data_IF_697028713716
#
_entry.id   IF_697028713716
#
_cell.length_a   1.000
_cell.length_b   1.000
_cell.length_c   1.000
_cell.angle_alpha   90.00
_cell.angle_beta   90.00
_cell.angle_gamma   90.00
#
_symmetry.space_group_name_H-M   'P 1'
#
loop_
_entity.id
_entity.type
_entity.pdbx_description
1 polymer ?
#
# COMPACT_ATOMS: atom_id res chain seq x y z
N UNK A 1 -9.61 -11.65 29.41
CA UNK A 1 -8.86 -9.88 28.58
C UNK A 1 -9.40 -10.42 27.55
N UNK A 2 -9.43 -9.62 26.41
CA UNK A 2 -9.71 -9.47 24.96
C UNK A 2 -8.15 -9.94 24.62
N UNK A 3 -7.78 -10.92 23.77
CA UNK A 3 -6.41 -11.19 22.93
C UNK A 3 -5.74 -9.81 22.30
N UNK A 4 -4.86 -9.42 22.64
CA UNK A 4 -4.43 -8.16 21.85
C UNK A 4 -3.93 -8.39 20.02
N UNK A 5 -4.10 -7.81 19.56
CA UNK A 5 -3.60 -8.40 17.72
C UNK A 5 -2.37 -8.98 17.75
N UNK A 6 -1.62 -8.30 18.45
CA UNK A 6 -0.41 -9.42 18.53
C UNK A 6 0.06 -10.55 19.16
N UNK A 7 -0.85 -10.86 19.73
CA UNK A 7 -1.01 -12.28 20.50
C UNK A 7 -1.59 -12.83 19.22
N UNK A 8 -2.56 -12.55 18.31
CA UNK A 8 -3.45 -12.94 17.80
C UNK A 8 -2.72 -14.33 16.51
N UNK A 9 -3.07 -15.59 16.60
CA UNK A 9 -2.76 -16.64 15.26
C UNK A 9 -3.03 -15.78 14.00
N UNK A 10 -2.23 -16.16 12.85
CA UNK A 10 -2.82 -15.36 11.65
C UNK A 10 -4.47 -15.87 11.53
N UNK A 11 -5.05 -17.21 11.30
CA UNK A 11 -6.20 -17.56 11.47
C UNK A 11 -7.09 -16.38 11.74
N UNK A 12 -6.60 -16.32 13.23
CA UNK A 12 -7.50 -15.43 13.84
C UNK A 12 -7.48 -13.64 13.55
N UNK A 13 -7.12 -13.46 12.65
CA UNK A 13 -6.33 -11.88 12.31
C UNK A 13 -6.81 -12.17 10.65
N UNK A 14 -6.89 -13.41 10.10
CA UNK A 14 -7.71 -13.55 8.82
C UNK A 14 -9.26 -13.38 8.71
N UNK A 15 -10.13 -14.09 10.18
CA UNK A 15 -11.03 -13.54 10.55
C UNK A 15 -11.89 -12.21 10.68
N UNK A 16 -10.84 -11.86 11.89
CA UNK A 16 -11.12 -10.64 12.49
C UNK A 16 -10.69 -9.16 10.83
N UNK A 17 -10.12 -10.12 9.89
CA UNK A 17 -9.47 -8.83 8.50
C UNK A 17 -10.23 -9.67 7.40
N UNK A 18 -10.94 -10.00 7.36
CA UNK A 18 -11.20 -10.36 5.94
C UNK A 18 -11.31 -9.91 4.61
N UNK A 19 -10.79 -10.41 3.70
CA UNK A 19 -10.98 -9.86 2.14
C UNK A 19 -12.00 -9.22 2.00
N UNK A 20 -12.33 -8.18 1.35
CA UNK A 20 -13.65 -8.06 1.11
C UNK A 20 -12.87 -6.82 -0.38
N UNK A 21 -14.07 -6.24 -1.34
CA UNK A 21 -13.71 -5.27 -2.18
C UNK A 21 -15.16 -4.50 -2.37
N UNK A 22 -14.76 -3.27 -2.65
CA UNK A 22 -16.23 -2.34 -3.01
C UNK A 22 -15.87 -1.83 -4.36
N UNK A 23 -16.71 -1.14 -4.49
CA UNK A 23 -16.63 -0.48 -6.23
C UNK A 23 -15.51 0.74 -5.28
N UNK A 24 -15.16 1.66 -6.55
CA UNK A 24 -14.10 2.87 -6.32
C UNK A 24 -15.42 3.91 -6.08
N UNK A 25 -14.47 4.22 -4.51
CA UNK A 25 -14.63 5.26 -3.82
C UNK A 25 -14.23 6.58 -4.22
N UNK A 26 -15.02 7.73 -4.53
CA UNK A 26 -14.42 8.75 -4.92
C UNK A 26 -13.47 9.40 -3.63
N UNK A 27 -13.60 9.13 -2.45
CA UNK A 27 -13.55 9.58 -1.21
C UNK A 27 -11.93 9.29 -0.71
N UNK A 28 -11.37 8.20 -1.33
CA UNK A 28 -9.62 7.58 -1.35
C UNK A 28 -8.62 8.28 -1.66
N UNK A 29 -9.23 9.31 -2.64
CA UNK A 29 -7.89 10.28 -3.17
C UNK A 29 -7.80 11.45 -1.79
N UNK A 30 -8.92 11.77 -1.67
CA UNK A 30 -9.18 12.64 -0.07
C UNK A 30 -9.02 12.41 0.68
N UNK A 31 -8.42 10.79 1.25
CA UNK A 31 -7.91 10.48 2.32
C UNK A 31 -7.07 10.04 2.21
N UNK A 32 -6.28 9.71 0.95
CA UNK A 32 -5.15 9.67 0.86
C UNK A 32 -3.85 11.32 1.10
N UNK A 33 -4.83 12.26 0.45
CA UNK A 33 -4.10 13.12 0.77
C UNK A 33 -4.32 13.88 2.35
N UNK A 34 -5.07 13.72 3.03
CA UNK A 34 -5.40 14.13 4.28
C UNK A 34 -4.18 13.37 5.06
N UNK A 35 -4.31 12.13 4.67
CA UNK A 35 -2.90 11.79 5.89
C UNK A 35 -1.44 11.49 5.35
N UNK A 36 -1.22 12.08 4.36
CA UNK A 36 0.07 12.36 3.32
C UNK A 36 0.55 13.78 4.35
N UNK A 37 -0.42 15.21 3.81
CA UNK A 37 -0.54 15.98 4.93
C UNK A 37 -0.12 15.70 6.82
N UNK A 38 -0.84 14.46 7.03
CA UNK A 38 -0.69 14.32 8.68
C UNK A 38 1.46 14.07 8.64
N UNK A 39 1.37 12.68 7.83
CA UNK A 39 2.56 12.36 7.47
C UNK A 39 3.66 13.66 7.63
N UNK A 40 3.37 14.47 6.64
CA UNK A 40 4.36 15.21 6.67
C UNK A 40 4.66 16.48 7.51
N UNK A 41 3.58 16.77 8.47
CA UNK A 41 3.19 17.35 9.74
C UNK A 41 4.75 17.23 10.47
N UNK A 42 4.74 16.03 10.76
CA UNK A 42 5.69 15.10 11.88
C UNK A 42 7.07 14.95 11.03
N UNK A 43 6.98 14.91 10.05
CA UNK A 43 8.70 14.76 9.57
C UNK A 43 9.49 15.78 9.30
N UNK A 44 10.34 15.63 9.40
CA UNK A 44 11.32 16.65 9.25
C UNK A 44 11.53 17.78 7.96
N UNK A 45 11.25 19.02 8.27
CA UNK A 45 10.82 19.81 7.39
C UNK A 45 12.24 20.47 6.27
N UNK A 46 13.54 20.01 6.93
CA UNK A 46 14.51 20.43 6.09
C UNK A 46 14.87 19.15 5.09
N UNK A 47 14.48 17.85 4.54
CA UNK A 47 14.17 16.61 4.00
C UNK A 47 13.27 16.61 2.62
N UNK A 48 13.93 15.99 1.75
CA UNK A 48 12.52 15.84 0.89
C UNK A 48 11.89 14.24 0.91
N UNK A 49 10.89 14.29 0.74
CA UNK A 49 10.27 12.86 0.97
C UNK A 49 9.41 13.27 0.18
N UNK A 50 9.05 11.50 -0.88
CA UNK A 50 8.14 11.84 -1.44
C UNK A 50 6.92 10.63 -1.32
N UNK A 51 5.90 11.42 -1.41
CA UNK A 51 5.13 10.59 -0.76
C UNK A 51 3.75 10.26 -2.45
N UNK A 52 3.34 9.25 -2.57
CA UNK A 52 2.82 8.86 -3.55
C UNK A 52 1.62 7.90 -3.18
N UNK A 53 0.10 8.21 -3.63
CA UNK A 53 -0.90 7.01 -3.55
C UNK A 53 -1.03 6.30 -4.43
N UNK A 54 -0.52 4.65 -4.24
CA UNK A 54 -0.39 3.26 -4.65
C UNK A 54 -1.40 2.11 -4.42
N UNK A 55 -1.23 1.69 -5.42
CA UNK A 55 -2.36 0.27 -4.69
C UNK A 55 -3.85 0.67 -6.00
N UNK A 56 -4.96 -0.44 -5.51
CA UNK A 56 -5.87 -0.44 -6.27
C UNK A 56 -6.91 0.52 -6.08
N UNK A 57 -7.08 1.17 -4.75
CA UNK A 57 -7.60 2.58 -4.37
C UNK A 57 -7.02 3.87 -4.95
N UNK A 58 -5.97 3.74 -5.41
CA UNK A 58 -5.53 4.93 -6.33
C UNK A 58 -5.95 4.74 -7.66
N UNK A 59 -6.47 4.14 -8.76
CA UNK A 59 -6.87 3.55 -10.39
C UNK A 59 -8.16 4.01 -9.95
N UNK A 60 -8.96 4.66 -10.81
CA UNK A 60 -9.91 4.97 -11.09
C UNK A 60 -10.73 3.77 -11.46
N UNK A 61 -12.32 3.39 -11.55
CA UNK A 61 -13.21 2.68 -11.84
C UNK A 61 -12.98 1.29 -11.89
N UNK A 62 -12.14 0.90 -11.14
CA UNK A 62 -12.03 -0.96 -10.63
C UNK A 62 -12.12 -0.65 -9.03
N UNK A 63 -12.94 -2.23 -8.76
CA UNK A 63 -13.27 -2.71 -7.43
C UNK A 63 -11.84 -3.14 -6.73
N UNK A 64 -11.33 -2.37 -5.49
CA UNK A 64 -10.81 -2.74 -4.11
C UNK A 64 -10.87 -2.78 -3.11
N UNK A 65 -10.31 -3.57 -2.25
CA UNK A 65 -10.36 -3.23 -0.68
C UNK A 65 -9.91 -2.14 -0.26
N UNK A 66 -10.81 -1.02 0.69
CA UNK A 66 -10.86 0.03 0.91
C UNK A 66 -9.74 0.26 2.01
N UNK A 67 -8.49 0.24 1.10
CA UNK A 67 -7.03 0.54 1.78
C UNK A 67 -6.64 1.21 1.43
N UNK A 68 -5.91 2.11 2.19
CA UNK A 68 -5.15 3.58 0.99
C UNK A 68 -3.47 2.73 1.04
N UNK A 69 -2.99 2.80 0.14
CA UNK A 69 -1.45 2.13 0.20
C UNK A 69 -0.89 3.39 -0.15
N UNK A 70 -0.05 3.45 0.71
CA UNK A 70 1.11 5.12 0.63
C UNK A 70 2.40 4.53 0.41
N UNK A 71 3.24 5.13 -0.43
CA UNK A 71 4.56 4.76 -0.90
C UNK A 71 5.51 5.87 -0.21
N UNK A 72 5.91 5.94 0.75
CA UNK A 72 6.64 7.02 1.63
C UNK A 72 8.03 6.60 1.13
N UNK A 73 8.94 7.14 0.05
CA UNK A 73 10.24 7.42 -0.31
C UNK A 73 11.24 8.30 0.06
N UNK A 74 12.30 7.44 0.89
CA UNK A 74 12.98 8.87 1.71
C UNK A 74 14.38 8.83 1.24
N UNK A 75 15.32 9.82 1.61
CA UNK A 75 16.61 9.85 0.46
C UNK A 75 18.09 8.59 1.73
N UNK A 76 18.83 8.08 1.08
CA UNK A 76 19.54 7.22 1.56
C UNK A 76 20.42 7.50 2.78
N UNK A 77 20.48 9.36 2.86
CA UNK A 77 21.04 10.06 4.34
C UNK A 77 20.12 9.71 5.65
N UNK A 78 18.56 9.46 5.34
CA UNK A 78 18.27 9.26 6.41
C UNK A 78 17.54 8.19 6.95
N UNK A 79 18.33 8.17 8.51
CA UNK A 79 17.67 6.56 9.33
C UNK A 79 16.12 6.59 9.16
N UNK A 80 15.89 5.19 8.37
CA UNK A 80 14.44 4.47 8.63
C UNK A 80 14.30 4.53 10.20
N UNK A 81 14.92 4.04 10.85
CA UNK A 81 14.45 3.93 12.32
C UNK A 81 14.05 5.10 12.80
N UNK A 82 14.40 6.22 12.76
CA UNK A 82 13.80 7.80 13.25
C UNK A 82 12.21 7.92 12.44
N UNK A 83 12.32 7.59 11.21
CA UNK A 83 10.93 7.74 10.65
C UNK A 83 9.98 6.90 11.48
N UNK A 84 10.69 5.45 11.60
CA UNK A 84 9.61 4.13 11.77
C UNK A 84 9.01 4.56 13.44
N UNK A 85 10.02 5.44 14.48
CA UNK A 85 9.58 5.35 15.70
C UNK A 85 8.45 6.65 15.24
N UNK A 86 8.63 7.68 14.55
CA UNK A 86 7.16 8.69 14.40
C UNK A 86 6.41 8.17 14.03
N UNK A 87 6.08 7.46 13.15
CA UNK A 87 4.81 6.84 12.70
C UNK A 87 4.10 6.05 13.41
N UNK A 88 5.21 5.04 14.68
CA UNK A 88 4.40 4.69 15.99
C UNK A 88 4.00 5.06 16.43
N UNK A 89 4.26 6.40 16.65
CA UNK A 89 3.78 7.34 17.67
C UNK A 89 2.38 8.16 17.09
N UNK A 90 2.45 8.34 16.08
CA UNK A 90 0.94 8.74 15.14
C UNK A 90 -0.06 7.41 14.84
N UNK A 91 0.77 6.16 15.65
CA UNK A 91 -0.68 4.99 15.55
C UNK A 91 -0.73 4.32 14.04
N UNK A 92 0.70 3.94 13.86
CA UNK A 92 1.04 3.20 12.99
C UNK A 92 1.61 2.00 13.22
N UNK A 93 1.01 0.57 12.83
CA UNK A 93 1.47 -0.93 13.18
C UNK A 93 2.50 -1.25 12.30
N UNK A 94 3.72 -1.43 13.11
CA UNK A 94 5.36 -2.28 11.93
C UNK A 94 4.27 -3.65 11.37
N UNK A 95 4.45 -4.00 10.42
CA UNK A 95 4.09 -5.38 9.72
C UNK A 95 5.26 -5.95 9.27
N UNK A 96 6.18 -5.31 8.09
CA UNK A 96 7.16 -6.20 7.91
C UNK A 96 8.35 -5.19 8.09
N UNK A 97 9.74 -5.80 8.31
CA UNK A 97 10.67 -5.00 7.87
C UNK A 97 11.92 -5.92 7.29
N UNK A 98 13.00 -5.44 6.17
CA UNK A 98 13.93 -5.83 5.53
C UNK A 98 14.84 -5.12 5.00
N UNK A 99 15.54 -4.92 4.70
CA UNK A 99 16.84 -4.54 4.47
C UNK A 99 16.14 -3.22 3.53
N UNK A 100 16.32 -2.31 3.78
CA UNK A 100 15.83 -0.99 2.76
C UNK A 100 14.56 -0.64 2.55
N UNK A 101 14.15 -1.91 3.26
CA UNK A 101 12.02 -1.82 3.26
C UNK A 101 11.44 -1.85 4.57
N UNK A 102 10.07 -1.01 5.05
CA UNK A 102 9.70 -1.61 6.13
C UNK A 102 8.02 -0.91 5.57
N UNK A 103 6.89 -2.03 6.46
CA UNK A 103 5.35 -1.42 6.21
C UNK A 103 5.05 -1.68 7.26
N UNK A 104 4.12 -0.78 7.57
CA UNK A 104 3.27 -0.74 8.29
C UNK A 104 1.47 -0.44 7.96
N UNK A 105 0.36 -1.01 8.90
CA UNK A 105 -0.89 -0.76 8.85
C UNK A 105 -1.41 0.44 9.96
N UNK A 106 -2.29 0.72 9.71
CA UNK A 106 -3.21 1.64 10.15
C UNK A 106 -4.34 1.80 10.49
N UNK A 107 -4.96 1.76 11.63
CA UNK A 107 -6.82 1.40 11.18
C UNK A 107 -6.85 -0.47 11.52
N UNK A 108 -6.56 -1.23 11.84
CA UNK A 108 -6.60 -2.50 12.47
C UNK A 108 -6.98 -2.24 14.20
N UNK A 109 -7.81 -2.65 14.17
CA UNK A 109 -8.75 -2.72 15.42
C UNK A 109 -8.89 -3.72 16.05
N UNK A 110 -8.72 -4.28 17.51
CA UNK A 110 -10.21 -5.78 17.76
C UNK A 110 -11.27 -5.70 17.46
N UNK A 111 -11.85 -4.83 16.53
CA UNK A 111 -13.29 -4.70 16.41
C UNK A 111 -13.26 -5.12 14.90
N UNK A 112 -12.00 -5.34 14.69
CA UNK A 112 -11.66 -5.30 12.60
C UNK A 112 -11.19 -3.91 11.98
N UNK A 113 -11.64 -3.85 11.07
CA UNK A 113 -11.64 -2.42 10.01
C UNK A 113 -11.95 -1.43 10.90
N UNK A 114 -11.07 -0.02 10.62
CA UNK A 114 -11.73 0.76 11.18
C UNK A 114 -11.92 1.62 9.99
N UNK A 115 -12.69 2.49 9.79
CA UNK A 115 -13.71 3.52 8.80
C UNK A 115 -12.20 3.89 7.60
N UNK A 116 -11.18 4.18 8.25
CA UNK A 116 -10.16 4.62 7.24
C UNK A 116 -9.09 3.85 7.88
N UNK A 117 -8.10 2.63 6.48
CA UNK A 117 -7.65 1.90 6.73
C UNK A 117 -6.59 2.54 5.76
N UNK A 118 -4.94 2.51 6.37
CA UNK A 118 -4.04 2.75 5.75
C UNK A 118 -2.90 1.89 5.64
N UNK A 119 -1.93 1.38 4.68
CA UNK A 119 -0.90 0.53 4.51
C UNK A 119 -0.04 1.41 3.73
N UNK A 120 1.50 1.79 4.74
CA UNK A 120 2.23 2.46 4.52
C UNK A 120 3.40 1.69 4.03
N UNK A 121 4.62 2.26 2.89
CA UNK A 121 5.13 1.38 2.44
C UNK A 121 6.51 2.25 2.20
N UNK A 122 7.37 2.08 3.77
CA UNK A 122 8.48 2.83 3.66
C UNK A 122 9.55 2.41 2.72
N UNK A 123 10.37 3.03 2.14
CA UNK A 123 11.46 2.65 1.10
C UNK A 123 12.51 4.06 0.73
N UNK A 124 13.75 3.52 0.39
CA UNK A 124 14.52 4.37 -0.37
C UNK A 124 14.19 5.05 -1.32
N UNK A 125 14.92 6.25 -1.82
CA UNK A 125 14.49 6.24 -3.29
C UNK A 125 14.62 5.31 -4.37
N UNK A 126 14.04 5.14 -5.24
CA UNK A 126 14.52 4.16 -6.65
C UNK A 126 13.85 3.24 -6.59
N UNK A 127 13.40 2.64 -4.95
CA UNK A 127 12.30 1.45 -5.09
C UNK A 127 10.90 1.78 -4.83
N UNK A 128 10.29 1.69 -6.34
CA UNK A 128 9.40 1.86 -6.35
C UNK A 128 8.73 1.56 -7.59
N UNK A 129 8.55 0.30 -7.79
CA UNK A 129 8.03 -0.68 -8.64
C UNK A 129 6.61 -0.36 -9.26
N UNK A 130 5.82 -0.17 -7.74
CA UNK A 130 4.68 -0.12 -7.42
C UNK A 130 4.07 1.20 -8.31
N UNK A 131 4.84 2.21 -8.53
CA UNK A 131 4.33 3.35 -9.15
C UNK A 131 4.29 2.92 -11.15
N UNK A 132 5.07 2.32 -11.54
CA UNK A 132 5.24 1.79 -12.77
C UNK A 132 3.91 0.62 -13.09
N UNK A 133 3.48 -0.11 -12.28
CA UNK A 133 2.65 -1.15 -12.19
C UNK A 133 0.97 -0.24 -11.42
N UNK A 134 1.07 0.48 -10.90
CA UNK A 134 0.30 2.05 -10.74
C UNK A 134 -0.61 2.51 -12.07
N UNK A 135 0.37 3.32 -12.84
CA UNK A 135 0.92 3.88 -14.00
C UNK A 135 -0.05 3.05 -14.98
N UNK A 136 0.75 1.94 -15.12
CA UNK A 136 0.52 1.19 -16.39
C UNK A 136 -1.00 0.82 -16.23
N UNK A 137 -1.57 0.29 -15.19
CA UNK A 137 -3.16 0.43 -14.98
C UNK A 137 -4.13 1.90 -15.19
N UNK A 138 -3.81 2.80 -14.75
CA UNK A 138 -4.13 4.03 -15.28
C UNK A 138 -4.58 4.39 -16.66
N UNK A 139 -3.38 3.92 -17.66
CA UNK A 139 -3.06 4.20 -19.10
C UNK A 139 -3.57 3.25 -19.85
N UNK A 140 -3.98 2.29 -19.60
CA UNK A 140 -4.55 0.64 -19.86
C UNK A 140 -5.60 0.14 -19.12
N UNK A 141 -6.98 0.89 -19.17
CA UNK A 141 -8.50 0.41 -18.68
C UNK A 141 -8.77 -0.64 -18.92
N UNK A 142 -8.55 -1.35 -20.18
CA UNK A 142 -8.91 -2.68 -20.56
C UNK A 142 -7.79 -3.34 -18.93
N UNK A 143 -6.45 -3.18 -18.99
CA UNK A 143 -6.10 -4.49 -17.83
C UNK A 143 -6.17 -4.26 -16.73
N UNK A 144 -6.55 -2.64 -16.15
CA UNK A 144 -7.07 -2.12 -15.04
C UNK A 144 -8.39 -3.57 -15.12
N UNK A 145 -9.28 -3.74 -15.69
CA UNK A 145 -10.39 -4.63 -15.62
C UNK A 145 -10.04 -6.11 -15.51
N UNK A 146 -8.81 -6.41 -16.19
CA UNK A 146 -8.58 -7.96 -15.99
C UNK A 146 -8.07 -7.93 -14.77
N UNK A 147 -7.15 -6.83 -14.13
CA UNK A 147 -7.01 -6.78 -12.30
C UNK A 147 -8.16 -6.73 -11.82
N UNK A 148 -9.26 -6.43 -11.91
CA UNK A 148 -10.01 -6.12 -11.43
C UNK A 148 -10.91 -7.73 -11.19
N UNK A 149 -11.03 -8.17 -12.42
CA UNK A 149 -11.96 -9.65 -12.54
C UNK A 149 -10.92 -10.56 -12.06
N UNK A 150 -9.33 -10.41 -11.82
CA UNK A 150 -8.61 -11.50 -11.06
C UNK A 150 -8.68 -11.27 -8.99
N UNK A 151 -8.95 -10.01 -9.17
CA UNK A 151 -9.26 -9.66 -7.55
C UNK A 151 -10.49 -10.44 -7.24
N UNK A 152 -11.45 -10.21 -8.11
CA UNK A 152 -12.80 -10.44 -7.61
C UNK A 152 -12.73 -12.25 -7.56
N UNK A 153 -12.44 -12.86 -8.49
CA UNK A 153 -12.04 -14.03 -8.69
C UNK A 153 -11.61 -14.63 -6.97
N UNK A 154 -10.24 -13.98 -6.73
CA UNK A 154 -9.83 -14.26 -5.65
C UNK A 154 -9.79 -14.06 -4.04
N UNK A 155 -10.98 -12.81 -4.11
CA UNK A 155 -11.57 -12.83 -3.15
C UNK A 155 -12.61 -13.79 -2.62
N UNK A 156 -13.39 -14.53 -3.76
CA UNK A 156 -14.60 -15.33 -3.62
C UNK A 156 -13.72 -16.66 -3.19
N UNK A 157 -12.07 -16.57 -3.63
CA UNK A 157 -11.53 -18.18 -3.23
C UNK A 157 -10.63 -18.03 -1.93
N UNK A 158 -10.17 -16.61 -1.54
CA UNK A 158 -9.33 -16.46 -0.28
C UNK A 158 -9.99 -15.57 0.57
N UNK A 159 -10.87 -15.46 1.07
CA UNK A 159 -11.49 -14.38 1.67
C UNK A 159 -10.73 -14.06 3.32
N UNK A 160 -10.74 -15.31 3.44
CA UNK A 160 -10.02 -15.33 5.05
C UNK A 160 -8.82 -16.06 4.78
N UNK A 161 -7.75 -15.98 3.73
CA UNK A 161 -6.27 -16.14 3.59
C UNK A 161 -5.59 -15.08 2.73
N UNK A 162 -5.40 -14.02 3.72
CA UNK A 162 -4.59 -12.81 2.91
C UNK A 162 -3.53 -13.44 2.17
N UNK A 163 -2.58 -14.06 2.83
CA UNK A 163 -1.16 -14.76 2.05
C UNK A 163 -1.57 -15.12 0.26
N UNK A 164 -2.76 -16.19 0.64
CA UNK A 164 -2.63 -16.85 -0.49
C UNK A 164 -3.52 -15.61 -1.15
N UNK A 165 -4.31 -15.03 -1.34
CA UNK A 165 -4.59 -14.14 -1.92
C UNK A 165 -3.76 -13.09 -2.41
N UNK A 166 -2.62 -12.79 -1.94
CA UNK A 166 -1.32 -11.32 -2.28
C UNK A 166 -0.36 -12.70 -3.09
N UNK A 167 -0.04 -13.34 -2.91
CA UNK A 167 0.81 -14.69 -3.74
C UNK A 167 -0.28 -14.93 -4.98
N UNK A 168 -0.89 -15.13 -5.06
CA UNK A 168 -2.06 -15.58 -6.13
C UNK A 168 -1.99 -13.79 -7.36
N UNK A 169 -1.97 -12.78 -6.94
CA UNK A 169 -2.15 -11.76 -7.56
C UNK A 169 -0.13 -11.38 -8.24
N UNK A 170 0.68 -12.53 -7.74
CA UNK A 170 2.00 -11.87 -7.89
C UNK A 170 3.00 -11.88 -9.31
N UNK A 171 2.17 -12.97 -9.95
CA UNK A 171 2.68 -12.93 -11.96
C UNK A 171 1.72 -11.64 -12.48
N UNK A 172 0.51 -11.25 -11.86
CA UNK A 172 -0.18 -10.37 -12.82
C UNK A 172 0.40 -9.15 -12.44
N UNK A 173 0.88 -8.45 -11.43
CA UNK A 173 1.57 -7.80 -10.69
C UNK A 173 3.31 -7.57 -11.30
N UNK A 174 3.66 -8.52 -11.49
CA UNK A 174 4.80 -8.58 -12.09
C UNK A 174 5.00 -8.49 -13.59
N UNK A 175 4.14 -9.16 -14.23
CA UNK A 175 4.21 -8.95 -15.93
C UNK A 175 4.21 -7.78 -15.92
N UNK A 176 3.00 -6.85 -15.26
CA UNK A 176 2.79 -5.85 -16.03
C UNK A 176 3.57 -4.76 -15.68
N UNK A 177 4.10 -4.74 -14.34
CA UNK A 177 5.19 -3.93 -14.01
C UNK A 177 6.41 -3.92 -14.55
N UNK A 178 6.68 -5.23 -15.39
CA UNK A 178 7.88 -5.19 -16.29
C UNK A 178 7.30 -4.89 -17.41
N UNK A 179 6.61 -4.57 -18.24
CA UNK A 179 5.59 -3.97 -19.12
C UNK A 179 6.17 -2.64 -19.02
N UNK A 180 5.47 -1.87 -17.84
CA UNK A 180 5.56 -0.41 -17.42
C UNK A 180 6.79 -0.01 -17.79
N UNK A 181 7.73 -0.71 -17.02
CA UNK A 181 9.37 -0.10 -16.98
C UNK A 181 9.93 -0.28 -18.13
N UNK A 182 9.83 -1.11 -19.12
CA UNK A 182 9.81 -1.11 -20.54
C UNK A 182 9.56 0.27 -21.49
N UNK A 183 8.10 0.45 -21.29
CA UNK A 183 7.20 1.39 -21.97
C UNK A 183 7.27 2.88 -21.30
N UNK A 184 7.74 2.86 -20.19
CA UNK A 184 8.02 4.29 -19.71
C UNK A 184 9.05 4.98 -19.11
N UNK A 185 10.21 3.38 -19.41
CA UNK A 185 11.73 3.66 -19.49
C UNK A 185 12.35 4.23 -17.91
N UNK A 186 13.03 5.54 -17.82
CA UNK A 186 13.39 6.12 -16.73
C UNK A 186 12.16 7.24 -16.59
N UNK A 187 10.93 6.97 -16.44
CA UNK A 187 9.86 8.11 -15.49
C UNK A 187 10.17 8.40 -13.92
N UNK A 188 10.25 7.50 -13.68
CA UNK A 188 11.03 7.84 -11.86
C UNK A 188 12.23 7.86 -11.63
N UNK A 189 13.72 7.59 -12.85
CA UNK A 189 14.61 8.06 -12.38
C UNK A 189 15.12 9.36 -12.33
N UNK A 190 15.19 9.55 -10.89
CA UNK A 190 15.71 10.78 -10.37
C UNK A 190 16.94 11.42 -11.24
N UNK A 191 16.46 12.45 -11.97
CA UNK A 191 17.93 13.46 -12.13
C UNK A 191 19.00 13.58 -10.79
N UNK A 192 19.55 12.81 -10.11
CA UNK A 192 19.87 13.44 -9.32
C UNK A 192 20.90 14.59 -10.16
N UNK A 193 20.70 15.40 -9.44
CA UNK A 193 21.51 16.77 -9.88
C UNK A 193 22.22 16.90 -8.96
#
# INVERSE_FOLDING_TARGET
MAKALEDMSLEELWQLFPIFLEEHNKDWAAWYVEESRRIQSFLPANQLYKMHHIGSTSIEGIWAKPIIDILLEIPRSEDMGSIKRKLLEYGYLPMSESEGRMSFNKGYTLQGFAERVFHLHLRYYGDHDELYFRDYLKDHSAVAKDYEQLKLILWKKYEYNRDAYTEAKTDFIRRYTQKAKKLYKRRYDDKIE
#
